data_IF_099016070247
#
_entry.id   IF_099016070247
#
_cell.length_a   1.000
_cell.length_b   1.000
_cell.length_c   1.000
_cell.angle_alpha   90.00
_cell.angle_beta   90.00
_cell.angle_gamma   90.00
#
_symmetry.space_group_name_H-M   'P 1'
#
loop_
_entity.id
_entity.type
_entity.pdbx_description
1 polymer ?
#
# COMPACT_ATOMS: atom_id res chain seq x y z
N UNK A 1 21.11 4.37 -31.14
CA UNK A 1 20.16 5.09 -31.79
C UNK A 1 18.30 4.53 -30.48
N UNK A 2 18.01 5.49 -30.26
CA UNK A 2 16.60 5.35 -29.50
C UNK A 2 15.66 5.13 -30.61
N UNK A 3 15.63 3.30 -30.53
CA UNK A 3 14.10 2.98 -31.21
C UNK A 3 12.53 3.31 -30.50
N UNK A 4 11.93 4.18 -31.29
CA UNK A 4 10.97 4.10 -30.50
C UNK A 4 9.58 3.83 -31.37
N UNK A 5 8.52 3.16 -30.81
CA UNK A 5 7.40 2.61 -31.16
C UNK A 5 6.22 3.01 -30.49
N UNK A 6 5.42 3.75 -31.33
CA UNK A 6 3.87 4.24 -30.97
C UNK A 6 2.61 3.70 -31.31
N UNK A 7 1.59 3.41 -30.43
CA UNK A 7 0.58 2.13 -31.10
C UNK A 7 -0.27 3.16 -30.05
N UNK A 8 -1.59 2.59 -30.18
CA UNK A 8 -2.58 2.97 -29.79
C UNK A 8 -3.47 2.27 -28.29
N UNK A 9 -3.58 3.17 -27.13
CA UNK A 9 -4.15 2.17 -26.10
C UNK A 9 -5.09 1.37 -26.20
N UNK A 10 -4.94 0.41 -25.86
CA UNK A 10 -5.77 -0.60 -26.10
C UNK A 10 -6.70 -0.51 -24.87
N UNK A 11 -6.15 0.24 -22.97
CA UNK A 11 -6.87 -0.33 -21.80
C UNK A 11 -7.21 1.18 -22.00
N UNK A 12 -8.63 1.80 -22.73
CA UNK A 12 -8.58 3.16 -22.06
C UNK A 12 -8.95 3.90 -21.04
N UNK A 13 -8.75 4.66 -20.24
CA UNK A 13 -9.62 4.32 -18.96
C UNK A 13 -10.65 6.11 -18.95
N UNK A 14 -10.74 6.46 -19.86
CA UNK A 14 -12.27 7.11 -20.79
C UNK A 14 -12.19 7.10 -21.93
N UNK A 15 -13.63 7.62 -22.68
CA UNK A 15 -14.08 7.30 -23.79
C UNK A 15 -12.81 8.14 -24.39
N UNK A 16 -12.75 7.68 -25.78
CA UNK A 16 -11.83 8.40 -26.91
C UNK A 16 -12.26 9.49 -27.17
N UNK A 17 -11.01 10.66 -27.27
CA UNK A 17 -11.61 11.61 -27.69
C UNK A 17 -10.77 11.55 -29.16
N UNK A 18 -11.15 11.61 -30.52
CA UNK A 18 -10.61 11.51 -31.84
C UNK A 18 -9.39 12.47 -31.94
N UNK A 19 -9.42 13.75 -31.11
CA UNK A 19 -8.25 14.65 -31.50
C UNK A 19 -7.55 14.15 -30.24
N UNK A 20 -7.40 13.37 -28.99
CA UNK A 20 -6.45 13.13 -28.26
C UNK A 20 -6.76 11.25 -28.15
N UNK A 21 -5.81 10.69 -29.01
CA UNK A 21 -6.36 9.41 -29.06
C UNK A 21 -5.21 8.92 -28.12
N UNK A 22 -5.38 7.99 -26.87
CA UNK A 22 -4.84 6.88 -25.93
C UNK A 22 -3.44 6.07 -26.72
N UNK A 23 -2.30 6.59 -26.17
CA UNK A 23 -1.04 6.39 -26.92
C UNK A 23 -0.69 5.17 -26.14
N UNK A 24 0.12 4.44 -26.50
CA UNK A 24 1.42 3.72 -25.85
C UNK A 24 2.96 3.76 -26.57
N UNK A 25 4.15 4.27 -26.17
CA UNK A 25 5.04 4.11 -26.62
C UNK A 25 5.84 3.51 -25.84
N UNK A 26 6.63 2.70 -26.90
CA UNK A 26 7.36 1.67 -26.01
C UNK A 26 8.99 2.12 -26.76
N UNK A 27 9.96 2.42 -25.61
CA UNK A 27 10.86 3.35 -25.86
C UNK A 27 11.97 2.55 -25.45
N UNK A 28 13.05 1.88 -26.59
CA UNK A 28 14.27 1.42 -26.47
C UNK A 28 15.54 1.84 -25.58
N UNK A 29 16.44 1.70 -25.41
CA UNK A 29 17.52 2.11 -24.77
C UNK A 29 17.44 3.18 -24.23
N UNK A 30 16.45 3.12 -23.10
CA UNK A 30 16.34 3.95 -21.35
C UNK A 30 16.58 3.80 -19.95
N UNK A 31 17.80 3.82 -19.64
CA UNK A 31 18.09 3.42 -18.52
C UNK A 31 17.50 4.35 -17.14
N UNK A 32 15.96 4.04 -16.98
CA UNK A 32 15.55 4.48 -16.10
C UNK A 32 15.98 3.97 -14.88
N UNK A 33 16.59 4.98 -13.72
CA UNK A 33 16.98 4.16 -11.98
C UNK A 33 15.65 3.81 -11.96
N UNK A 34 15.33 2.44 -10.93
CA UNK A 34 14.25 1.91 -10.82
C UNK A 34 14.22 2.84 -9.35
N UNK A 35 12.99 2.80 -9.02
CA UNK A 35 12.26 3.90 -8.04
C UNK A 35 12.33 2.97 -6.30
N UNK A 36 13.59 3.11 -5.32
CA UNK A 36 13.37 2.06 -4.55
C UNK A 36 12.04 2.61 -3.44
N UNK A 37 11.67 1.63 -3.55
CA UNK A 37 10.48 1.64 -2.53
C UNK A 37 10.85 1.82 -0.80
N UNK A 38 10.56 3.08 -0.16
CA UNK A 38 11.16 2.80 1.35
C UNK A 38 10.45 2.12 2.01
N UNK A 39 11.58 1.00 2.46
CA UNK A 39 11.11 0.02 3.21
C UNK A 39 10.93 -0.10 4.72
N UNK A 40 9.88 1.15 5.23
CA UNK A 40 9.54 1.85 6.54
C UNK A 40 9.14 0.43 7.34
N UNK A 41 10.35 0.30 8.23
CA UNK A 41 10.14 -0.91 9.57
C UNK A 41 9.41 0.01 10.27
N UNK A 42 8.66 -1.08 10.78
CA UNK A 42 7.79 -0.32 12.11
C UNK A 42 8.19 -1.11 13.49
N UNK A 43 8.09 -1.05 14.45
CA UNK A 43 8.71 -1.68 15.93
C UNK A 43 7.33 -2.54 16.17
N UNK A 44 7.35 -3.91 16.39
CA UNK A 44 6.46 -4.67 16.63
C UNK A 44 6.16 -5.04 18.31
N UNK A 45 5.49 -3.87 18.41
CA UNK A 45 5.24 -4.23 20.08
C UNK A 45 4.47 -5.14 20.61
N UNK A 46 3.56 -5.43 19.81
CA UNK A 46 2.65 -7.32 20.11
C UNK A 46 3.76 -8.33 20.09
N UNK A 47 4.63 -8.58 19.39
CA UNK A 47 5.56 -9.38 19.76
C UNK A 47 7.31 -9.10 20.13
N UNK A 48 6.93 -8.19 21.00
CA UNK A 48 8.32 -7.66 22.18
C UNK A 48 8.68 -8.56 22.96
N UNK A 49 10.26 -8.79 23.40
CA UNK A 49 10.04 -9.86 24.25
C UNK A 49 10.34 -9.00 25.69
N UNK A 50 8.97 -8.55 26.10
CA UNK A 50 8.62 -7.69 27.02
C UNK A 50 9.77 -8.62 28.51
N UNK A 51 9.72 -9.91 28.58
CA UNK A 51 10.85 -10.44 29.73
C UNK A 51 12.19 -9.79 29.80
N UNK A 52 12.29 -10.12 28.96
CA UNK A 52 14.33 -9.44 28.60
C UNK A 52 14.08 -7.99 28.43
N UNK A 53 13.18 -7.07 28.31
CA UNK A 53 13.47 -5.40 28.10
C UNK A 53 12.81 -5.68 29.98
N UNK A 54 11.91 -6.28 30.69
CA UNK A 54 12.27 -6.13 32.08
C UNK A 54 13.17 -6.48 32.83
N UNK A 55 13.95 -7.26 32.56
CA UNK A 55 15.48 -7.95 33.00
C UNK A 55 16.56 -7.10 32.85
N UNK A 56 16.15 -6.65 31.54
CA UNK A 56 17.39 -5.60 30.94
C UNK A 56 17.25 -4.09 31.12
N UNK A 57 16.26 -3.62 31.65
CA UNK A 57 15.56 -2.04 32.62
C UNK A 57 16.05 -2.35 33.83
N UNK A 58 15.85 -4.01 34.53
CA UNK A 58 15.99 -3.77 35.91
C UNK A 58 17.79 -4.00 36.28
N UNK A 59 18.37 -4.38 35.29
CA UNK A 59 20.04 -4.17 35.57
C UNK A 59 20.52 -2.81 35.23
N UNK A 60 19.83 -2.02 34.71
CA UNK A 60 20.31 -0.51 34.62
C UNK A 60 20.60 0.24 36.20
N UNK A 61 21.26 0.96 36.39
CA UNK A 61 21.69 1.52 37.17
C UNK A 61 21.44 2.99 37.09
N UNK A 62 20.07 3.05 37.53
CA UNK A 62 19.49 4.61 37.05
C UNK A 62 20.51 6.00 38.02
N UNK A 63 20.74 5.30 39.16
CA UNK A 63 21.65 6.25 39.97
C UNK A 63 22.47 7.02 39.39
N UNK A 64 23.45 5.86 39.05
CA UNK A 64 24.64 6.52 38.43
C UNK A 64 24.43 7.27 36.94
N UNK A 65 23.18 6.58 36.26
CA UNK A 65 22.68 7.13 34.96
C UNK A 65 22.58 9.00 34.88
N UNK A 66 22.15 8.95 36.07
CA UNK A 66 21.44 10.63 36.51
C UNK A 66 22.26 11.03 36.98
N UNK A 67 23.30 10.97 37.91
CA UNK A 67 24.10 11.87 38.64
C UNK A 67 25.10 12.73 38.10
N UNK A 68 24.78 13.01 36.39
CA UNK A 68 25.61 13.63 35.74
C UNK A 68 24.53 14.45 34.80
N UNK A 69 23.00 14.45 35.18
CA UNK A 69 21.84 15.25 34.37
C UNK A 69 21.94 16.37 35.28
N UNK A 70 21.75 17.59 34.81
CA UNK A 70 21.11 19.40 35.25
C UNK A 70 20.12 20.02 35.65
N UNK A 71 19.58 19.21 34.55
CA UNK A 71 17.81 19.34 34.39
C UNK A 71 17.14 18.50 34.08
N UNK A 72 15.53 18.39 34.39
CA UNK A 72 14.97 16.96 34.07
C UNK A 72 14.82 17.14 32.58
N UNK A 73 14.97 17.55 31.72
CA UNK A 73 15.41 17.19 30.20
C UNK A 73 16.05 16.46 29.67
N UNK A 74 17.11 16.85 30.49
CA UNK A 74 18.41 15.99 30.37
C UNK A 74 17.95 14.43 30.75
N UNK A 75 17.40 14.38 32.21
CA UNK A 75 17.27 13.51 33.15
C UNK A 75 16.09 12.19 31.76
N UNK A 76 15.04 13.15 31.50
CA UNK A 76 14.12 12.84 30.35
C UNK A 76 14.69 11.88 28.67
N UNK A 77 15.55 12.98 28.60
CA UNK A 77 15.94 12.65 27.65
C UNK A 77 17.17 11.08 27.26
N UNK A 78 17.81 11.16 28.52
CA UNK A 78 19.12 9.54 28.74
C UNK A 78 17.94 8.38 29.53
N UNK A 79 17.08 8.82 29.94
CA UNK A 79 15.79 7.35 30.55
C UNK A 79 15.51 7.25 28.90
N UNK A 80 14.90 8.35 27.87
CA UNK A 80 14.53 7.98 26.67
C UNK A 80 15.36 7.10 25.78
N UNK A 81 16.51 7.09 25.81
CA UNK A 81 17.79 6.44 25.09
C UNK A 81 17.91 5.12 25.67
N UNK A 82 17.80 4.65 26.90
CA UNK A 82 17.80 3.53 27.50
C UNK A 82 16.79 2.65 27.29
N UNK A 83 15.57 3.56 27.34
CA UNK A 83 14.71 2.60 26.81
C UNK A 83 13.96 2.43 25.45
N UNK A 84 14.60 3.20 24.29
CA UNK A 84 14.47 2.72 22.60
C UNK A 84 15.47 2.60 22.77
N UNK A 85 16.79 2.00 23.29
CA UNK A 85 17.92 1.02 23.13
C UNK A 85 17.31 -0.59 23.45
N UNK A 86 16.50 -0.28 24.55
CA UNK A 86 16.07 -1.34 24.92
C UNK A 86 14.31 -2.32 23.87
N UNK A 87 13.55 -1.13 22.99
CA UNK A 87 13.27 -1.49 22.29
C UNK A 87 13.46 -1.90 20.48
N UNK A 88 14.76 -1.25 21.12
CA UNK A 88 15.51 -1.58 19.36
C UNK A 88 16.10 -3.11 18.68
N UNK A 89 16.43 -3.39 20.47
CA UNK A 89 17.40 -4.46 20.83
C UNK A 89 16.39 -5.64 20.51
N UNK A 90 15.16 -5.74 21.48
CA UNK A 90 14.64 -7.00 21.96
C UNK A 90 12.91 -6.97 21.26
N UNK A 91 12.31 -5.53 20.31
CA UNK A 91 11.33 -5.81 19.62
C UNK A 91 11.51 -5.82 18.09
N UNK A 92 11.02 -7.00 17.46
CA UNK A 92 11.13 -7.58 16.25
C UNK A 92 11.01 -5.83 15.21
N UNK A 93 11.44 -5.63 14.34
CA UNK A 93 11.52 -5.20 13.63
C UNK A 93 9.87 -5.47 12.30
N UNK A 94 8.99 -5.40 12.08
CA UNK A 94 7.76 -5.77 11.23
C UNK A 94 7.65 -5.24 10.06
N UNK A 95 7.74 -5.30 8.74
CA UNK A 95 7.09 -4.65 7.64
C UNK A 95 5.89 -4.02 7.74
N UNK A 96 5.81 -2.79 8.12
CA UNK A 96 4.54 -2.46 7.10
C UNK A 96 3.74 -3.09 5.95
N UNK A 97 2.31 -3.80 6.44
CA UNK A 97 1.60 -4.35 5.41
C UNK A 97 0.88 -3.21 4.82
N UNK A 98 1.30 -2.37 3.54
CA UNK A 98 0.41 -1.95 2.45
C UNK A 98 -0.68 -2.58 1.79
N UNK A 99 -2.06 -2.19 2.12
CA UNK A 99 -3.23 -2.97 1.19
C UNK A 99 -2.49 -2.49 -0.15
N UNK A 100 -2.26 -2.98 -1.16
CA UNK A 100 -2.39 -3.11 -2.41
C UNK A 100 -3.65 -2.39 -2.89
N UNK A 101 -4.69 -3.18 -2.95
CA UNK A 101 -5.82 -2.83 -3.07
C UNK A 101 -6.87 -2.06 -1.91
N UNK A 102 -8.26 -1.40 -2.67
CA UNK A 102 -8.95 -1.01 -1.86
C UNK A 102 -9.82 -1.51 -0.91
N UNK A 103 -10.23 -1.26 0.18
CA UNK A 103 -10.79 -2.33 1.09
C UNK A 103 -12.04 -2.86 0.61
N UNK A 104 -13.28 -2.38 -0.43
CA UNK A 104 -14.31 -2.67 -1.32
C UNK A 104 -13.87 -3.54 -2.32
N UNK A 105 -12.70 -3.80 -3.03
CA UNK A 105 -12.01 -5.08 -3.33
C UNK A 105 -12.29 -6.22 -3.23
N UNK A 106 -13.19 -6.99 -3.55
CA UNK A 106 -13.36 -8.61 -3.41
C UNK A 106 -12.17 -9.53 -3.75
N UNK A 107 -11.90 -10.48 -3.19
CA UNK A 107 -10.50 -11.51 -3.44
C UNK A 107 -10.72 -12.08 -4.76
N UNK A 108 -12.42 -12.28 -5.10
CA UNK A 108 -12.66 -12.76 -7.02
C UNK A 108 -11.90 -11.31 -7.74
N UNK A 109 -12.54 -10.19 -7.87
CA UNK A 109 -12.09 -9.09 -8.48
C UNK A 109 -10.60 -9.01 -8.57
N UNK A 110 -10.06 -9.41 -7.23
CA UNK A 110 -8.54 -8.96 -7.67
C UNK A 110 -7.77 -9.98 -8.59
N UNK A 111 -8.31 -11.23 -8.37
CA UNK A 111 -7.45 -12.72 -8.93
C UNK A 111 -8.09 -11.96 -10.48
N UNK A 112 -9.75 -11.89 -10.98
CA UNK A 112 -9.93 -11.07 -12.09
C UNK A 112 -9.44 -10.20 -13.06
N UNK A 113 -8.39 -9.54 -11.99
CA UNK A 113 -7.90 -7.81 -12.65
C UNK A 113 -6.13 -8.78 -12.53
N UNK A 114 -5.82 -9.49 -11.90
CA UNK A 114 -4.73 -10.30 -12.23
C UNK A 114 -4.86 -10.96 -13.50
N UNK A 115 -5.78 -11.67 -13.90
CA UNK A 115 -6.14 -12.35 -15.10
C UNK A 115 -5.86 -11.74 -16.12
N UNK A 116 -6.89 -10.30 -16.33
CA UNK A 116 -6.73 -9.29 -17.25
C UNK A 116 -5.61 -8.56 -17.28
N UNK A 117 -4.50 -8.57 -16.64
CA UNK A 117 -2.97 -7.77 -16.54
C UNK A 117 -2.58 -9.01 -17.17
N UNK A 118 -2.36 -10.59 -17.07
CA UNK A 118 -1.95 -11.95 -17.48
C UNK A 118 -2.18 -11.55 -18.97
N UNK A 119 -3.24 -11.64 -19.48
CA UNK A 119 -3.88 -11.63 -21.00
C UNK A 119 -3.57 -9.91 -21.61
N UNK A 120 -3.37 -8.85 -21.10
CA UNK A 120 -2.88 -7.79 -21.33
C UNK A 120 -1.48 -7.83 -21.76
N UNK A 121 -0.63 -8.63 -21.02
CA UNK A 121 1.02 -8.32 -21.20
C UNK A 121 1.01 -9.80 -22.64
N UNK A 122 0.22 -10.60 -22.54
CA UNK A 122 0.26 -11.43 -23.71
C UNK A 122 -0.11 -11.03 -25.34
N UNK A 123 -1.01 -10.45 -24.99
CA UNK A 123 -1.40 -9.78 -25.79
C UNK A 123 -0.29 -9.00 -26.50
N UNK A 124 0.62 -7.95 -25.68
CA UNK A 124 1.65 -6.79 -25.92
C UNK A 124 2.27 -7.46 -26.92
N UNK A 125 2.42 -8.79 -26.30
CA UNK A 125 3.62 -10.07 -26.88
C UNK A 125 3.87 -10.37 -28.00
N UNK A 126 2.10 -10.96 -28.19
CA UNK A 126 2.18 -11.73 -29.34
C UNK A 126 1.42 -11.51 -30.55
N UNK A 127 0.56 -10.12 -29.56
CA UNK A 127 -0.59 -9.64 -30.44
C UNK A 127 -1.90 -10.24 -31.32
N UNK A 128 -1.96 -11.29 -30.60
CA UNK A 128 -2.87 -12.80 -31.06
C UNK A 128 -4.51 -11.78 -30.90
N UNK A 129 -5.20 -11.69 -31.41
CA UNK A 129 -6.32 -11.15 -31.81
C UNK A 129 -7.37 -11.67 -30.65
N UNK A 130 -7.08 -13.21 -30.36
CA UNK A 130 -8.29 -14.18 -29.62
C UNK A 130 -8.08 -13.62 -28.08
N UNK A 131 -6.56 -12.93 -27.65
CA UNK A 131 -6.04 -12.36 -26.64
C UNK A 131 -6.68 -10.78 -26.81
N UNK A 132 -6.71 -10.01 -27.64
CA UNK A 132 -7.70 -8.61 -27.77
C UNK A 132 -8.81 -9.17 -27.15
N UNK A 133 -9.42 -10.09 -27.49
CA UNK A 133 -11.24 -10.02 -27.58
C UNK A 133 -11.25 -10.43 -26.20
N UNK A 134 -10.67 -11.51 -25.82
CA UNK A 134 -10.45 -12.39 -24.18
C UNK A 134 -10.35 -11.22 -23.15
N UNK A 135 -9.63 -10.14 -23.44
CA UNK A 135 -8.97 -8.80 -23.04
C UNK A 135 -10.08 -7.93 -22.66
N UNK A 136 -11.21 -7.62 -23.65
CA UNK A 136 -12.07 -6.62 -23.65
C UNK A 136 -13.05 -7.62 -23.05
N UNK A 137 -13.26 -8.75 -22.90
CA UNK A 137 -14.93 -9.41 -22.57
C UNK A 137 -13.94 -9.47 -21.05
N UNK A 138 -13.08 -9.51 -20.44
CA UNK A 138 -12.24 -9.55 -18.75
C UNK A 138 -12.31 -8.20 -18.30
N UNK A 139 -12.50 -6.88 -18.98
CA UNK A 139 -11.93 -5.80 -18.74
C UNK A 139 -13.79 -4.85 -18.24
N UNK A 140 -14.96 -5.78 -19.39
CA UNK A 140 -16.15 -5.30 -19.47
C UNK A 140 -16.61 -6.24 -17.63
N UNK A 141 -16.00 -7.35 -17.66
CA UNK A 141 -16.63 -8.27 -16.45
C UNK A 141 -15.66 -7.84 -15.28
N UNK A 142 -14.76 -7.24 -15.06
CA UNK A 142 -14.31 -6.30 -14.05
C UNK A 142 -14.68 -5.47 -13.78
N UNK A 143 -15.03 -4.42 -14.42
CA UNK A 143 -15.76 -3.01 -14.36
C UNK A 143 -16.61 -3.16 -13.64
N UNK A 144 -18.16 -4.08 -14.19
CA UNK A 144 -18.79 -4.68 -13.37
C UNK A 144 -19.23 -5.08 -12.19
N UNK A 145 -18.37 -5.84 -12.04
CA UNK A 145 -17.56 -6.54 -10.55
C UNK A 145 -16.89 -5.38 -9.81
N UNK A 146 -16.59 -4.69 -10.11
CA UNK A 146 -16.43 -3.52 -9.58
C UNK A 146 -17.10 -2.59 -8.86
N UNK A 147 -18.17 -2.41 -10.17
CA UNK A 147 -19.12 -1.37 -9.30
C UNK A 147 -20.27 -2.14 -8.91
N UNK A 148 -20.58 -3.27 -9.01
CA UNK A 148 -21.29 -4.01 -8.13
C UNK A 148 -20.45 -4.45 -6.00
N UNK A 149 -19.45 -4.74 -6.06
CA UNK A 149 -18.45 -4.58 -4.89
C UNK A 149 -18.68 -3.31 -4.17
N UNK A 150 -18.62 -2.04 -5.46
CA UNK A 150 -18.69 -0.56 -4.06
C UNK A 150 -20.04 -0.63 -4.24
N UNK A 151 -20.73 -0.98 -4.90
CA UNK A 151 -22.19 -0.64 -4.04
C UNK A 151 -22.60 -1.44 -2.94
N UNK A 152 -22.17 -2.57 -3.01
CA UNK A 152 -22.21 -3.03 -1.83
C UNK A 152 -21.43 -2.55 -0.76
N UNK A 153 -20.52 -2.30 -0.49
CA UNK A 153 -19.92 -1.66 -0.16
C UNK A 153 -20.26 -0.71 0.75
N UNK A 154 -21.12 -0.11 -0.09
CA UNK A 154 -21.38 1.24 0.16
C UNK A 154 -22.58 0.85 1.30
N UNK A 155 -23.98 -0.01 0.11
CA UNK A 155 -24.81 -0.26 1.45
C UNK A 155 -24.57 -1.23 2.47
N UNK A 156 -23.68 -1.68 2.83
CA UNK A 156 -22.75 -2.18 4.27
C UNK A 156 -22.37 -0.92 4.97
N UNK A 157 -21.66 0.10 4.06
CA UNK A 157 -21.51 1.30 5.66
C UNK A 157 -23.06 1.73 6.25
N UNK A 158 -23.97 2.04 5.09
CA UNK A 158 -24.84 2.93 5.51
C UNK A 158 -25.56 2.15 6.31
N UNK A 159 -26.30 0.71 6.44
CA UNK A 159 -26.93 0.28 7.09
C UNK A 159 -26.08 -0.21 8.63
N UNK A 160 -24.77 -0.20 8.34
CA UNK A 160 -23.88 -0.33 9.87
C UNK A 160 -23.30 0.41 10.25
N UNK A 161 -24.09 1.98 9.94
CA UNK A 161 -23.88 3.30 10.79
C UNK A 161 -23.97 3.33 12.22
N UNK A 162 -24.94 2.58 12.36
CA UNK A 162 -25.57 2.51 13.78
C UNK A 162 -25.20 1.61 14.67
N UNK A 163 -24.61 0.26 13.69
CA UNK A 163 -23.72 -0.43 14.49
C UNK A 163 -22.68 -0.67 14.66
N UNK A 164 -21.82 -0.11 13.75
CA UNK A 164 -20.23 0.70 13.70
C UNK A 164 -19.98 1.68 12.79
N UNK A 165 -19.81 2.70 13.49
CA UNK A 165 -19.51 4.11 12.91
C UNK A 165 -18.59 4.05 12.41
N UNK A 166 -17.73 3.18 12.98
CA UNK A 166 -15.69 3.14 12.26
C UNK A 166 -15.92 3.00 10.49
N UNK A 167 -16.57 2.24 10.24
CA UNK A 167 -16.57 2.13 8.62
C UNK A 167 -17.07 3.39 8.23
N UNK A 168 -18.00 4.06 8.58
CA UNK A 168 -18.37 5.18 7.97
C UNK A 168 -17.30 6.46 8.04
N UNK A 169 -16.55 6.63 9.06
CA UNK A 169 -15.62 7.61 9.29
C UNK A 169 -14.10 7.19 8.56
N UNK A 170 -14.11 5.49 7.85
CA UNK A 170 -13.08 5.37 7.52
C UNK A 170 -13.00 5.91 6.16
N UNK A 171 -14.70 5.70 5.46
CA UNK A 171 -14.56 6.04 4.14
C UNK A 171 -14.76 7.80 4.42
N UNK A 172 -15.12 8.27 5.18
CA UNK A 172 -14.73 9.62 5.13
C UNK A 172 -13.73 10.06 4.89
N UNK A 173 -12.49 9.44 5.87
CA UNK A 173 -11.40 9.80 6.12
C UNK A 173 -10.56 9.41 4.53
N UNK A 174 -10.97 8.09 3.83
CA UNK A 174 -10.38 7.81 2.84
C UNK A 174 -10.47 8.84 0.88
N UNK A 175 -12.26 9.59 1.21
CA UNK A 175 -12.55 10.61 0.60
C UNK A 175 -12.10 12.12 0.86
N UNK A 176 -11.76 12.28 1.90
CA UNK A 176 -10.67 13.37 2.13
C UNK A 176 -9.58 13.63 1.23
N UNK A 177 -9.18 12.53 1.04
CA UNK A 177 -7.10 12.60 0.68
C UNK A 177 -6.81 12.49 1.99
N UNK A 178 -6.34 10.98 2.32
CA UNK A 178 -5.70 10.79 3.03
C UNK A 178 -4.08 10.94 3.02
N UNK A 179 -3.96 12.74 3.52
CA UNK A 179 -2.47 13.09 3.90
C UNK A 179 -2.65 12.55 5.41
N UNK A 180 -1.72 10.82 5.81
CA UNK A 180 -2.07 10.93 6.87
C UNK A 180 -1.05 9.26 7.00
N UNK A 181 0.12 9.59 6.55
CA UNK A 181 1.29 9.07 6.70
C UNK A 181 2.51 9.25 5.64
#
# INVERSE_FOLDING_TARGET
MLSCDVREAVDVLCPVDPLHPPLIVDLSSIDCPKLQYNKTYKQNFYKANYDLINSFLAEVDWVSLFDGCKDVNELLTVFLEVINKAVLDFNPASKSKTNKYPQWYSKDLINRLREKNKIRQRYNKYKNLLDLISFKLLTQRCNKMASANYKSYLQNIEDGISKNPKLFWSYVKAKRGGTGT
#
